data_IF_794868423592
#
_entry.id   IF_794868423592
#
_cell.length_a   1.000
_cell.length_b   1.000
_cell.length_c   1.000
_cell.angle_alpha   90.00
_cell.angle_beta   90.00
_cell.angle_gamma   90.00
#
_symmetry.space_group_name_H-M   'P 1'
#
loop_
_entity.id
_entity.type
_entity.pdbx_description
1 polymer ?
#
# COMPACT_ATOMS: atom_id res chain seq x y z
N UNK A 1 9.97 -7.26 8.67
CA UNK A 1 9.47 -9.08 8.12
C UNK A 1 10.60 -10.07 7.50
N UNK A 2 11.00 -11.42 7.62
CA UNK A 2 11.48 -12.18 6.87
C UNK A 2 10.68 -13.61 6.16
N UNK A 3 10.35 -13.21 5.05
CA UNK A 3 8.94 -13.76 4.74
C UNK A 3 8.90 -14.69 3.16
N UNK A 4 8.72 -15.33 2.62
CA UNK A 4 8.48 -15.25 1.22
C UNK A 4 6.92 -15.02 0.95
N UNK A 5 7.05 -14.19 0.33
CA UNK A 5 5.63 -13.60 -0.54
C UNK A 5 5.21 -15.37 -1.38
N UNK A 6 4.70 -15.96 -1.12
CA UNK A 6 3.89 -16.72 -2.30
C UNK A 6 2.12 -16.19 -2.73
N UNK A 7 2.23 -15.81 -4.17
CA UNK A 7 0.80 -14.93 -4.94
C UNK A 7 0.11 -16.17 -5.57
N UNK A 8 -0.76 -16.45 -4.75
CA UNK A 8 -1.88 -17.26 -5.66
C UNK A 8 -2.54 -16.49 -6.44
N UNK A 9 -2.64 -17.29 -8.06
CA UNK A 9 -3.05 -16.41 -8.93
C UNK A 9 -3.92 -17.88 -9.98
N UNK A 10 -4.86 -17.66 -9.55
CA UNK A 10 -6.24 -18.58 -10.27
C UNK A 10 -6.34 -18.33 -11.68
N UNK A 11 -6.54 -18.97 -12.62
CA UNK A 11 -6.83 -19.15 -13.73
C UNK A 11 -7.98 -18.65 -13.69
N UNK A 12 -8.66 -17.78 -14.86
CA UNK A 12 -10.03 -18.06 -15.14
C UNK A 12 -10.46 -19.03 -15.98
N UNK A 13 -11.96 -18.88 -16.13
CA UNK A 13 -12.45 -20.10 -17.07
C UNK A 13 -11.97 -20.19 -18.21
N UNK A 14 -10.95 -19.47 -18.84
CA UNK A 14 -10.29 -20.26 -19.98
C UNK A 14 -9.30 -21.65 -19.80
N UNK A 15 -8.60 -21.15 -18.78
CA UNK A 15 -7.53 -21.85 -18.41
C UNK A 15 -6.40 -20.93 -18.33
N UNK A 16 -6.50 -19.62 -18.22
CA UNK A 16 -5.32 -18.75 -18.40
C UNK A 16 -5.30 -17.42 -17.44
N UNK A 17 -4.64 -16.72 -17.44
CA UNK A 17 -4.41 -16.19 -16.25
C UNK A 17 -4.99 -14.90 -17.09
N UNK A 18 -5.68 -14.04 -16.03
CA UNK A 18 -6.64 -12.68 -16.49
C UNK A 18 -5.66 -11.96 -16.89
N UNK A 19 -6.04 -11.14 -17.85
CA UNK A 19 -5.27 -10.16 -18.47
C UNK A 19 -4.65 -8.81 -17.66
N UNK A 20 -5.80 -8.58 -16.79
CA UNK A 20 -5.49 -7.60 -15.36
C UNK A 20 -4.42 -8.10 -14.71
N UNK A 21 -4.33 -9.41 -14.23
CA UNK A 21 -3.64 -9.96 -13.10
C UNK A 21 -1.95 -9.84 -14.28
N UNK A 22 -2.05 -10.19 -15.51
CA UNK A 22 -1.12 -9.90 -16.47
C UNK A 22 -0.24 -9.12 -16.16
N UNK A 23 -0.87 -7.83 -16.45
CA UNK A 23 -0.44 -6.60 -16.72
C UNK A 23 0.01 -6.13 -14.75
N UNK A 24 -0.84 -6.82 -13.44
CA UNK A 24 -0.36 -6.11 -12.82
C UNK A 24 1.14 -7.05 -12.38
N UNK A 25 1.21 -8.30 -12.86
CA UNK A 25 2.49 -8.77 -12.71
C UNK A 25 3.63 -8.00 -13.28
N UNK A 26 3.84 -7.69 -14.52
CA UNK A 26 4.15 -7.05 -15.89
C UNK A 26 4.84 -5.61 -14.52
N UNK A 27 4.16 -5.11 -14.41
CA UNK A 27 4.15 -3.50 -13.26
C UNK A 27 4.74 -4.09 -12.44
N UNK A 28 4.70 -4.89 -11.56
CA UNK A 28 5.30 -5.15 -10.28
C UNK A 28 6.88 -5.50 -10.30
N UNK A 29 6.87 -6.61 -11.84
CA UNK A 29 7.80 -6.78 -12.27
C UNK A 29 9.29 -5.54 -12.51
N UNK A 30 8.62 -5.17 -13.28
CA UNK A 30 9.20 -3.60 -13.79
C UNK A 30 9.69 -2.83 -12.84
N UNK A 31 8.91 -3.02 -11.93
CA UNK A 31 9.18 -1.85 -10.70
C UNK A 31 10.00 -2.57 -9.69
N UNK A 32 10.18 -3.75 -9.61
CA UNK A 32 11.18 -4.24 -8.75
C UNK A 32 12.51 -4.15 -9.63
N UNK A 33 12.64 -4.33 -10.58
CA UNK A 33 13.69 -4.37 -11.80
C UNK A 33 14.56 -2.91 -11.55
N UNK A 34 13.30 -1.87 -12.00
CA UNK A 34 13.81 -0.74 -11.53
C UNK A 34 14.66 -0.03 -10.47
N UNK A 35 14.20 -0.05 -9.35
CA UNK A 35 14.58 -0.57 -7.61
C UNK A 35 16.08 -1.23 -7.72
N UNK A 36 15.98 -2.44 -7.83
CA UNK A 36 16.76 -3.50 -7.40
C UNK A 36 18.42 -4.09 -8.37
N UNK A 37 18.27 -3.47 -9.97
CA UNK A 37 19.26 -3.27 -10.59
C UNK A 37 20.64 -2.19 -10.18
N UNK A 38 19.97 -1.19 -9.59
CA UNK A 38 20.87 -0.55 -9.13
C UNK A 38 21.63 0.13 -7.69
N UNK A 39 22.02 -0.96 -7.29
CA UNK A 39 23.03 -1.55 -5.89
C UNK A 39 23.74 0.03 -5.67
N UNK A 40 23.37 1.23 -4.90
CA UNK A 40 24.05 2.35 -4.85
C UNK A 40 25.66 2.29 -3.84
N UNK A 41 25.76 0.92 -2.88
CA UNK A 41 26.71 0.41 -2.66
C UNK A 41 27.97 -0.06 -3.52
N UNK A 42 29.01 0.60 -3.21
CA UNK A 42 30.09 0.19 -4.51
C UNK A 42 30.91 -0.96 -4.67
N UNK A 43 30.93 -1.89 -3.31
CA UNK A 43 31.42 -3.16 -3.52
C UNK A 43 30.32 -3.59 -1.91
N UNK A 44 29.36 -4.16 -2.66
CA UNK A 44 28.50 -4.44 -1.54
C UNK A 44 28.00 -5.79 -1.11
N UNK A 45 29.02 -6.73 -1.94
CA UNK A 45 29.14 -8.39 -1.64
C UNK A 45 30.86 -8.21 -0.70
N UNK A 46 30.43 -8.30 0.62
CA UNK A 46 31.78 -8.52 1.42
C UNK A 46 31.60 -8.93 2.60
N UNK A 47 31.93 -10.74 2.56
CA UNK A 47 31.26 -11.59 3.86
C UNK A 47 32.36 -10.68 5.35
N UNK A 48 31.33 -10.52 5.76
CA UNK A 48 31.58 -10.39 7.00
C UNK A 48 31.51 -10.86 8.19
N UNK A 49 32.60 -11.35 9.42
CA UNK A 49 32.08 -12.06 10.47
C UNK A 49 32.26 -10.91 11.55
N UNK A 50 30.89 -10.81 11.98
CA UNK A 50 30.55 -10.17 13.36
C UNK A 50 30.10 -10.53 14.48
N UNK A 51 30.52 -10.01 15.62
CA UNK A 51 29.87 -9.74 16.70
C UNK A 51 28.89 -8.74 17.51
N UNK A 52 28.88 -8.96 18.98
CA UNK A 52 27.77 -7.99 19.50
C UNK A 52 28.69 -6.46 19.28
N UNK A 53 28.46 -5.63 19.08
CA UNK A 53 29.15 -4.36 19.16
C UNK A 53 29.98 -4.05 17.70
N UNK A 54 30.10 -4.95 16.79
CA UNK A 54 30.75 -4.78 15.97
C UNK A 54 30.13 -3.75 14.63
N UNK A 55 30.93 -3.26 13.73
CA UNK A 55 30.58 -2.20 12.60
C UNK A 55 31.39 -2.47 11.61
N UNK A 56 30.58 -2.21 10.34
CA UNK A 56 31.24 -1.93 8.99
C UNK A 56 30.70 -0.96 8.40
N UNK A 57 31.57 -0.20 7.29
CA UNK A 57 31.41 1.09 6.86
C UNK A 57 31.11 0.83 5.15
N UNK A 58 30.44 1.25 4.58
CA UNK A 58 30.66 1.05 2.90
C UNK A 58 30.65 1.84 2.03
N UNK A 59 31.64 2.24 1.58
CA UNK A 59 31.13 3.76 0.54
C UNK A 59 29.97 3.32 -0.30
N UNK A 60 29.13 4.53 -0.59
CA UNK A 60 28.34 4.56 -1.67
C UNK A 60 28.55 5.38 -2.82
N UNK A 61 27.88 5.12 -4.18
CA UNK A 61 28.39 5.61 -5.52
C UNK A 61 28.50 7.42 -5.34
N UNK A 62 28.88 8.08 -6.04
CA UNK A 62 28.57 9.69 -5.75
C UNK A 62 27.18 9.78 -6.00
N UNK A 63 26.86 10.94 -5.19
CA UNK A 63 25.63 11.41 -5.10
C UNK A 63 23.98 10.31 -5.17
N UNK A 64 24.83 9.53 -4.34
CA UNK A 64 23.69 8.70 -4.28
C UNK A 64 22.43 8.98 -2.82
N UNK A 65 21.40 9.00 -3.95
CA UNK A 65 20.25 8.86 -2.44
C UNK A 65 19.33 7.47 -2.41
N UNK A 66 19.29 7.68 -1.05
CA UNK A 66 18.88 5.98 -0.94
C UNK A 66 17.54 5.93 0.43
N UNK A 67 16.83 5.38 0.00
CA UNK A 67 15.87 5.09 1.19
C UNK A 67 15.29 3.34 1.37
N UNK A 68 16.16 2.50 0.95
CA UNK A 68 16.35 1.10 1.38
C UNK A 68 17.72 0.89 1.46
N UNK A 69 17.58 -0.25 2.59
CA UNK A 69 19.15 -1.19 2.41
C UNK A 69 18.61 -2.15 2.90
N UNK A 70 19.09 -2.92 2.18
CA UNK A 70 19.38 -4.53 2.30
C UNK A 70 20.21 -5.46 2.69
N UNK A 71 19.98 -6.09 4.09
CA UNK A 71 21.19 -6.88 4.64
C UNK A 71 20.97 -8.53 3.83
N UNK A 72 21.91 -9.39 4.52
CA UNK A 72 21.99 -10.96 3.84
C UNK A 72 22.48 -11.64 5.11
N UNK A 73 22.19 -12.29 5.89
CA UNK A 73 22.91 -13.77 6.42
C UNK A 73 23.55 -14.57 5.74
N UNK A 74 24.80 -14.83 5.83
CA UNK A 74 25.52 -16.33 5.06
C UNK A 74 24.64 -17.31 6.19
N UNK A 75 22.80 -17.53 5.33
CA UNK A 75 21.80 -18.62 5.85
C UNK A 75 22.40 -19.71 6.40
N UNK A 76 23.32 -20.18 5.63
CA UNK A 76 24.21 -21.66 5.95
C UNK A 76 24.75 -21.74 6.43
N UNK A 77 25.17 -21.06 7.31
CA UNK A 77 25.59 -20.86 9.10
C UNK A 77 25.00 -20.15 10.51
N UNK A 78 23.76 -20.37 9.97
CA UNK A 78 22.49 -20.01 10.20
C UNK A 78 22.30 -18.28 10.44
N UNK A 79 20.97 -18.28 11.03
CA UNK A 79 20.30 -16.55 11.33
C UNK A 79 21.03 -16.70 13.10
N UNK A 80 22.14 -15.24 12.61
CA UNK A 80 22.56 -15.17 14.20
C UNK A 80 22.59 -13.62 14.81
N UNK A 81 21.92 -12.98 13.90
CA UNK A 81 21.86 -11.18 14.48
C UNK A 81 20.46 -11.19 14.95
N UNK A 82 20.56 -10.49 16.40
CA UNK A 82 19.16 -10.40 16.77
C UNK A 82 19.10 -8.74 16.78
N UNK A 83 19.80 -8.29 16.75
CA UNK A 83 19.64 -6.66 16.51
C UNK A 83 20.19 -5.77 15.67
N UNK A 84 20.42 -4.93 14.80
CA UNK A 84 21.28 -3.76 14.00
C UNK A 84 21.06 -2.83 13.82
N UNK A 85 21.54 -1.60 13.45
CA UNK A 85 21.77 -0.39 13.09
C UNK A 85 22.17 -0.13 11.91
N UNK A 86 21.59 1.08 11.08
CA UNK A 86 21.86 0.87 9.92
C UNK A 86 22.29 2.55 10.45
N UNK A 87 23.24 3.69 10.00
CA UNK A 87 23.52 5.04 9.48
C UNK A 87 23.61 4.68 8.68
N UNK A 88 23.66 6.52 8.16
CA UNK A 88 24.15 7.36 6.60
C UNK A 88 24.69 8.22 7.19
N UNK A 89 26.11 8.56 6.22
CA UNK A 89 26.91 9.47 6.71
C UNK A 89 26.29 10.64 5.58
N UNK A 90 25.37 11.77 6.17
CA UNK A 90 25.27 12.58 4.91
C UNK A 90 25.90 13.95 5.47
N UNK A 91 25.60 15.55 4.84
CA UNK A 91 26.61 16.49 5.13
C UNK A 91 26.22 16.98 6.36
N UNK A 92 25.73 16.25 7.41
CA UNK A 92 25.27 16.61 8.62
C UNK A 92 26.11 15.34 9.87
N UNK A 93 26.84 15.25 8.83
CA UNK A 93 27.32 13.70 10.12
C UNK A 93 26.95 12.04 9.83
N UNK A 94 26.77 11.63 10.74
CA UNK A 94 26.17 9.88 11.04
C UNK A 94 24.98 10.23 11.50
N UNK A 95 24.17 10.10 10.58
CA UNK A 95 22.62 9.96 11.26
C UNK A 95 22.01 8.36 11.55
N UNK A 96 21.52 7.59 12.17
CA UNK A 96 20.69 6.47 12.00
C UNK A 96 19.53 7.10 10.80
N UNK A 97 19.58 5.71 10.32
CA UNK A 97 18.60 5.99 9.50
C UNK A 97 17.21 4.74 9.19
N UNK A 98 17.77 3.67 10.17
CA UNK A 98 17.08 2.10 10.42
C UNK A 98 17.60 1.54 11.04
N UNK A 99 16.87 0.88 12.24
CA UNK A 99 17.49 -0.30 12.87
C UNK A 99 16.09 -1.11 12.65
N UNK A 100 17.01 -2.45 13.09
CA UNK A 100 16.02 -3.33 13.16
C UNK A 100 16.29 -4.89 13.69
N UNK A 101 15.61 -6.49 13.69
CA UNK A 101 15.70 -6.78 14.52
C UNK A 101 16.91 -8.21 14.26
N UNK A 102 15.95 -8.91 13.52
CA UNK A 102 16.73 -10.23 13.03
C UNK A 102 17.08 -9.77 11.53
N UNK A 103 18.10 -10.21 10.63
CA UNK A 103 18.72 -10.26 9.21
C UNK A 103 18.25 -11.71 8.59
N UNK A 104 18.61 -12.17 8.53
CA UNK A 104 18.50 -13.78 8.08
C UNK A 104 18.48 -14.11 6.57
N UNK A 105 17.82 -14.32 5.49
CA UNK A 105 18.18 -14.90 4.63
C UNK A 105 18.17 -13.57 3.40
N UNK A 106 17.19 -12.69 3.99
CA UNK A 106 17.06 -11.02 3.51
C UNK A 106 15.96 -10.30 3.70
N UNK A 107 17.31 -8.96 4.92
CA UNK A 107 16.44 -8.05 5.58
C UNK A 107 16.36 -7.21 4.44
N UNK A 108 15.30 -6.47 4.70
CA UNK A 108 14.81 -4.79 3.51
C UNK A 108 14.27 -4.05 4.63
N UNK A 109 14.93 -2.93 4.63
CA UNK A 109 14.40 -2.14 5.81
C UNK A 109 14.01 -0.52 5.22
N UNK A 110 12.83 0.26 4.90
CA UNK A 110 13.03 1.31 4.22
C UNK A 110 12.90 2.56 5.53
N UNK A 111 13.16 3.36 4.92
CA UNK A 111 13.43 4.88 6.04
C UNK A 111 13.12 6.03 4.50
N UNK A 112 13.12 7.34 4.74
CA UNK A 112 12.89 8.71 4.54
C UNK A 112 13.94 8.48 3.34
N UNK A 113 14.20 9.16 2.18
CA UNK A 113 14.87 9.52 1.46
C UNK A 113 16.26 10.16 2.14
N UNK A 114 17.74 9.94 1.88
CA UNK A 114 18.81 10.17 2.26
C UNK A 114 19.69 11.14 1.07
N UNK A 115 20.44 11.68 1.26
CA UNK A 115 21.54 11.78 0.37
C UNK A 115 22.89 11.19 1.22
N UNK A 116 23.62 10.33 1.04
CA UNK A 116 24.75 10.08 1.53
C UNK A 116 25.97 9.71 0.87
N UNK A 117 27.14 9.78 1.64
CA UNK A 117 28.02 8.95 0.57
C UNK A 117 29.04 7.93 1.67
N UNK A 118 28.23 7.45 2.38
CA UNK A 118 28.54 6.39 3.23
C UNK A 118 27.39 5.35 3.81
N UNK A 119 27.69 4.56 4.32
CA UNK A 119 26.38 3.52 4.95
C UNK A 119 27.54 2.74 5.98
N UNK A 120 26.86 2.77 7.57
CA UNK A 120 27.40 2.34 8.74
C UNK A 120 26.62 1.07 8.85
N UNK A 121 26.79 0.01 8.91
CA UNK A 121 25.75 -1.02 9.66
C UNK A 121 26.70 -1.82 11.06
N UNK A 122 25.80 -1.75 12.41
CA UNK A 122 26.00 -1.68 13.20
C UNK A 122 25.48 -3.49 13.81
N UNK A 123 25.78 -4.47 14.12
CA UNK A 123 25.60 -5.58 15.01
C UNK A 123 25.47 -4.92 16.23
N UNK A 124 24.11 -5.15 16.70
CA UNK A 124 24.39 -4.39 18.14
C UNK A 124 24.36 -5.89 19.08
N UNK A 125 23.39 -6.58 18.62
CA UNK A 125 23.52 -8.25 19.35
C UNK A 125 23.67 -8.85 18.63
N UNK A 126 24.31 -10.02 18.47
CA UNK A 126 24.16 -12.01 17.88
C UNK A 126 24.51 -12.75 18.47
N UNK A 127 23.67 -13.85 18.75
CA UNK A 127 24.04 -14.98 18.85
C UNK A 127 25.48 -15.74 18.30
N UNK A 128 26.45 -15.73 19.18
CA UNK A 128 27.92 -15.69 18.39
C UNK A 128 28.33 -15.18 17.38
N UNK A 129 28.96 -15.98 16.21
CA UNK A 129 29.64 -15.15 15.25
C UNK A 129 28.62 -15.03 13.72
N UNK A 130 28.41 -13.85 13.92
CA UNK A 130 27.41 -13.24 12.97
C UNK A 130 28.05 -13.70 11.46
N UNK A 131 27.42 -13.92 10.34
CA UNK A 131 28.14 -14.01 9.00
C UNK A 131 27.12 -13.30 7.96
N UNK A 132 27.27 -11.76 7.80
CA UNK A 132 26.73 -11.20 6.72
C UNK A 132 27.49 -11.37 5.42
N UNK A 133 26.65 -11.95 4.50
CA UNK A 133 27.10 -11.97 3.23
C UNK A 133 26.88 -10.56 2.19
N UNK A 134 26.03 -10.00 2.41
CA UNK A 134 25.53 -8.89 1.61
C UNK A 134 25.12 -7.80 2.42
N UNK A 135 25.51 -6.43 2.15
CA UNK A 135 24.85 -4.95 2.06
C UNK A 135 24.55 -4.53 1.03
N UNK A 136 23.44 -4.24 0.97
CA UNK A 136 23.20 -3.33 -0.72
C UNK A 136 21.95 -2.28 0.10
N UNK A 137 22.02 -1.10 -0.69
CA UNK A 137 21.61 0.26 -1.08
C UNK A 137 20.88 0.56 -2.23
N UNK A 138 19.51 1.00 -1.81
CA UNK A 138 18.86 1.53 -2.97
C UNK A 138 17.94 2.46 -2.95
N UNK A 139 17.20 3.44 -4.08
CA UNK A 139 15.82 4.08 -3.99
C UNK A 139 15.17 3.46 -4.43
N UNK A 140 14.05 3.81 -3.46
CA UNK A 140 12.77 3.07 -4.43
C UNK A 140 11.64 4.30 -4.50
N UNK A 141 11.35 4.87 -5.66
CA UNK A 141 10.74 5.94 -5.69
C UNK A 141 9.45 5.36 -4.65
N UNK A 142 8.56 6.76 -4.17
CA UNK A 142 7.72 6.28 -3.59
C UNK A 142 6.22 6.06 -4.05
N UNK A 143 5.93 4.83 -3.31
CA UNK A 143 4.33 4.07 -4.17
C UNK A 143 3.39 5.20 -4.60
N UNK A 144 3.13 5.21 -5.78
CA UNK A 144 1.82 5.96 -6.23
C UNK A 144 0.74 5.94 -5.01
N UNK A 145 0.81 5.08 -4.49
CA UNK A 145 -0.41 4.94 -3.05
C UNK A 145 0.06 6.07 -2.03
N UNK A 146 0.61 6.71 -1.71
CA UNK A 146 1.25 7.36 -0.92
C UNK A 146 1.26 8.63 -1.73
N UNK A 147 1.34 8.67 -3.11
CA UNK A 147 0.69 10.28 -3.40
C UNK A 147 -0.87 10.06 -4.18
N UNK A 148 -1.47 8.85 -4.17
CA UNK A 148 -3.27 9.17 -4.12
C UNK A 148 -3.65 9.95 -3.41
N UNK A 149 -3.84 10.93 -3.71
CA UNK A 149 -4.40 12.41 -3.74
C UNK A 149 -5.96 11.37 -4.25
N UNK A 150 -6.60 11.52 -3.26
CA UNK A 150 -7.89 10.35 -3.78
C UNK A 150 -8.78 11.37 -5.31
N UNK A 151 -8.23 10.25 -6.22
CA UNK A 151 -9.38 10.56 -7.44
C UNK A 151 -10.42 9.70 -7.45
N UNK A 152 -10.86 8.86 -6.36
CA UNK A 152 -12.06 8.11 -6.59
C UNK A 152 -13.24 9.18 -6.72
N UNK A 153 -13.34 10.22 -6.53
CA UNK A 153 -14.26 11.64 -6.88
C UNK A 153 -14.31 12.74 -6.89
N UNK A 154 -14.57 12.61 -8.69
CA UNK A 154 -14.21 13.46 -9.49
C UNK A 154 -15.34 14.81 -8.89
N UNK A 155 -16.82 14.69 -8.39
CA UNK A 155 -17.40 15.75 -8.16
C UNK A 155 -17.20 16.20 -7.09
N UNK A 156 -16.73 17.98 -6.60
CA UNK A 156 -16.74 18.79 -5.85
C UNK A 156 -17.38 18.75 -4.37
N UNK A 157 -17.39 18.39 -3.26
CA UNK A 157 -18.14 17.38 -2.54
C UNK A 157 -19.01 19.12 -1.83
N UNK A 158 -18.40 20.38 -2.41
CA UNK A 158 -18.77 21.45 -1.55
C UNK A 158 -20.63 22.01 -2.00
N UNK A 159 -21.23 21.16 -3.00
CA UNK A 159 -22.48 20.96 -3.11
C UNK A 159 -23.45 20.12 -2.39
N UNK A 160 -22.41 19.05 -2.18
CA UNK A 160 -23.09 17.67 -1.56
C UNK A 160 -24.20 18.09 0.12
N UNK A 161 -25.17 17.53 0.28
CA UNK A 161 -25.73 17.64 1.45
C UNK A 161 -26.42 15.83 1.43
N UNK A 162 -26.36 16.15 3.13
CA UNK A 162 -26.63 14.43 3.79
C UNK A 162 -28.51 14.53 3.87
N UNK A 163 -29.14 14.07 2.96
CA UNK A 163 -30.34 14.02 3.45
C UNK A 163 -30.71 12.82 4.83
N UNK A 164 -30.26 11.95 4.86
CA UNK A 164 -30.26 10.83 5.42
C UNK A 164 -28.94 9.87 5.89
N UNK A 165 -28.76 9.52 7.36
CA UNK A 165 -27.63 9.11 7.81
C UNK A 165 -27.85 7.38 7.35
N UNK A 166 -28.88 7.05 7.76
CA UNK A 166 -29.16 5.52 7.71
C UNK A 166 -30.64 5.21 7.34
N UNK A 167 -30.84 4.45 5.82
CA UNK A 167 -29.44 4.43 4.57
C UNK A 167 -28.79 5.57 4.62
N UNK A 168 -27.57 6.09 4.22
CA UNK A 168 -26.67 7.31 3.76
C UNK A 168 -27.42 7.59 2.55
N UNK A 169 -27.75 9.08 2.69
CA UNK A 169 -28.46 9.56 1.72
C UNK A 169 -27.90 10.78 1.25
N UNK A 170 -27.53 11.14 -0.49
CA UNK A 170 -26.82 12.53 -0.77
C UNK A 170 -27.52 13.22 -1.34
N UNK A 171 -27.81 14.49 -1.65
CA UNK A 171 -28.17 15.00 -2.60
C UNK A 171 -26.77 15.74 -2.98
N UNK A 172 -26.14 15.51 -4.45
CA UNK A 172 -25.19 15.70 -5.47
C UNK A 172 -24.96 17.25 -5.41
N UNK A 173 -26.26 18.16 -5.34
CA UNK A 173 -26.54 19.52 -5.63
C UNK A 173 -27.28 19.90 -6.72
N UNK A 174 -26.92 18.88 -7.68
CA UNK A 174 -27.08 18.82 -9.57
C UNK A 174 -27.14 17.60 -9.68
N UNK A 175 -28.20 17.34 -10.71
CA UNK A 175 -28.08 16.31 -11.79
C UNK A 175 -27.00 15.61 -12.50
N UNK A 176 -26.28 14.81 -12.25
CA UNK A 176 -25.06 14.58 -13.20
C UNK A 176 -24.90 12.98 -13.60
N UNK A 177 -24.33 12.68 -14.57
CA UNK A 177 -24.46 11.70 -15.20
C UNK A 177 -23.13 10.32 -14.82
N UNK A 178 -23.64 9.17 -13.40
CA UNK A 178 -22.08 8.91 -12.87
C UNK A 178 -22.19 7.24 -13.81
N UNK A 179 -20.77 7.15 -13.54
CA UNK A 179 -20.33 5.72 -14.32
C UNK A 179 -19.64 4.85 -13.14
N UNK A 180 -19.65 5.50 -11.81
CA UNK A 180 -18.92 4.41 -10.60
C UNK A 180 -19.36 5.21 -9.34
N UNK A 181 -19.33 4.21 -8.25
CA UNK A 181 -19.26 5.23 -6.98
C UNK A 181 -17.80 4.41 -6.47
N UNK A 182 -17.86 4.91 -5.13
CA UNK A 182 -16.41 4.23 -4.48
C UNK A 182 -16.66 4.43 -2.79
N UNK A 183 -16.37 3.34 -2.24
CA UNK A 183 -16.81 3.64 -0.57
C UNK A 183 -14.96 3.81 -0.59
N UNK A 184 -14.52 4.71 0.46
CA UNK A 184 -13.20 4.81 0.89
C UNK A 184 -13.38 5.08 2.76
N UNK A 185 -13.06 3.76 2.94
CA UNK A 185 -13.36 3.85 4.78
C UNK A 185 -12.09 5.02 5.41
N UNK A 186 -12.67 5.86 6.09
CA UNK A 186 -11.80 6.98 6.33
C UNK A 186 -10.37 6.99 7.59
N UNK A 187 -10.80 5.60 8.09
CA UNK A 187 -9.91 5.00 9.34
C UNK A 187 -9.36 3.72 8.47
N UNK A 188 -7.61 3.61 8.96
CA UNK A 188 -6.86 2.52 8.53
C UNK A 188 -6.98 1.39 9.06
N UNK A 189 -7.82 1.06 9.99
CA UNK A 189 -8.14 -0.32 11.25
C UNK A 189 -10.08 -0.59 11.01
N UNK A 190 -9.86 -2.13 10.45
CA UNK A 190 -11.41 -2.75 10.61
C UNK A 190 -11.89 -2.18 11.90
N UNK A 191 -13.31 -1.56 11.28
CA UNK A 191 -13.96 -1.42 12.38
C UNK A 191 -15.45 -2.15 12.41
N UNK A 192 -16.02 -2.88 13.42
CA UNK A 192 -16.88 -3.74 13.64
C UNK A 192 -18.15 -2.73 12.82
N UNK A 193 -18.39 -1.73 12.82
CA UNK A 193 -19.30 -0.51 11.44
C UNK A 193 -19.06 -0.42 10.31
N UNK A 194 -17.93 -0.72 9.81
CA UNK A 194 -17.26 -1.11 8.38
C UNK A 194 -18.78 -1.70 7.39
N UNK A 195 -18.58 -0.72 6.56
CA UNK A 195 -19.77 -1.57 5.45
C UNK A 195 -19.29 -2.28 4.94
N UNK A 196 -19.45 -3.96 4.23
CA UNK A 196 -19.31 -5.02 3.78
C UNK A 196 -20.13 -5.50 3.16
N UNK A 197 -21.19 -5.74 3.09
CA UNK A 197 -22.36 -5.42 2.15
C UNK A 197 -23.38 -4.43 1.82
N UNK A 198 -23.54 -4.01 0.63
CA UNK A 198 -23.98 -3.15 0.29
C UNK A 198 -25.37 -3.37 -0.94
N UNK A 199 -26.57 -2.15 -1.33
CA UNK A 199 -27.17 -2.02 -2.07
C UNK A 199 -27.10 -0.11 -2.53
N UNK A 200 -26.67 0.28 -3.76
CA UNK A 200 -26.67 1.31 -3.76
C UNK A 200 -27.54 1.57 -5.07
N UNK A 201 -28.60 2.96 -4.61
CA UNK A 201 -29.38 3.37 -5.25
C UNK A 201 -28.71 4.92 -5.74
N UNK A 202 -29.97 5.39 -6.80
CA UNK A 202 -29.53 6.41 -7.74
C UNK A 202 -31.14 7.33 -7.72
N UNK A 203 -31.45 8.38 -7.82
CA UNK A 203 -32.60 9.18 -7.97
C UNK A 203 -32.18 10.49 -8.68
N UNK A 204 -33.46 10.86 -9.70
CA UNK A 204 -33.23 12.17 -9.74
C UNK A 204 -34.17 13.70 -8.60
N UNK A 205 -35.07 13.15 -8.26
CA UNK A 205 -35.96 13.29 -7.61
C UNK A 205 -36.11 13.28 -6.12
N UNK A 206 -35.20 12.38 -5.64
CA UNK A 206 -34.42 12.10 -4.06
C UNK A 206 -35.92 11.05 -3.76
N UNK A 207 -37.40 10.52 -4.46
CA UNK A 207 -38.42 9.96 -3.90
C UNK A 207 -38.15 8.96 -4.60
N UNK A 208 -38.34 8.83 -6.12
CA UNK A 208 -38.25 7.61 -7.03
C UNK A 208 -36.73 7.23 -7.35
N UNK A 209 -36.47 6.02 -6.75
CA UNK A 209 -35.24 5.46 -6.58
C UNK A 209 -35.18 4.16 -7.47
N UNK A 210 -33.63 4.01 -8.41
CA UNK A 210 -33.24 2.71 -8.70
C UNK A 210 -32.28 1.71 -8.29
N UNK A 211 -32.56 0.97 -8.29
CA UNK A 211 -31.14 0.36 -7.69
C UNK A 211 -29.97 0.19 -8.81
N UNK A 212 -28.79 0.34 -8.81
CA UNK A 212 -28.00 -0.07 -9.45
C UNK A 212 -27.16 -1.25 -9.41
N UNK A 213 -27.48 -2.51 -10.42
CA UNK A 213 -26.58 -3.89 -10.32
C UNK A 213 -25.24 -3.18 -10.00
N UNK A 214 -24.96 -4.34 -9.07
CA UNK A 214 -23.53 -4.69 -8.51
C UNK A 214 -23.61 -5.84 -7.93
N UNK A 215 -21.99 -6.54 -7.85
CA UNK A 215 -22.04 -7.26 -6.76
C UNK A 215 -22.41 -7.53 -5.30
N UNK A 216 -22.68 -6.16 -4.82
CA UNK A 216 -23.49 -6.06 -2.98
C UNK A 216 -22.24 -6.36 -2.30
N UNK A 217 -20.99 -6.43 -2.22
CA UNK A 217 -20.12 -6.90 -1.33
C UNK A 217 -18.80 -6.24 -1.75
N UNK A 218 -18.01 -5.40 -0.48
CA UNK A 218 -16.57 -5.23 -0.39
C UNK A 218 -15.92 -6.24 -0.65
N UNK A 219 -14.80 -6.31 -1.34
CA UNK A 219 -14.13 -7.27 -1.68
C UNK A 219 -12.86 -7.41 -0.31
N UNK A 220 -13.31 -8.13 0.89
CA UNK A 220 -11.61 -8.10 1.37
C UNK A 220 -11.51 -6.37 2.58
N UNK A 221 -12.76 -6.14 2.49
CA UNK A 221 -12.83 -4.48 3.20
C UNK A 221 -12.35 -4.33 4.90
N UNK A 222 -12.28 -5.69 5.36
CA UNK A 222 -12.48 -5.66 6.86
C UNK A 222 -10.57 -5.95 7.14
N UNK A 223 -9.86 -6.67 6.04
CA UNK A 223 -8.65 -6.58 6.25
C UNK A 223 -7.73 -5.84 5.28
N UNK A 224 -8.30 -5.23 4.47
CA UNK A 224 -7.45 -4.32 3.73
C UNK A 224 -8.62 -3.03 3.63
N UNK A 225 -8.86 -2.22 4.13
CA UNK A 225 -9.76 -0.91 3.97
C UNK A 225 -9.51 0.05 3.13
N UNK A 226 -8.75 -0.11 1.58
CA UNK A 226 -8.27 0.36 1.09
C UNK A 226 -10.00 0.79 0.16
N UNK A 227 -10.13 2.41 -0.64
CA UNK A 227 -10.86 2.72 -1.23
C UNK A 227 -11.17 1.61 -2.55
N UNK A 228 -12.46 1.35 -2.51
CA UNK A 228 -13.52 0.54 -3.55
C UNK A 228 -13.98 0.84 -4.68
N UNK A 229 -13.69 0.79 -5.75
CA UNK A 229 -14.79 1.49 -6.71
C UNK A 229 -15.44 0.44 -7.39
N UNK A 230 -16.63 1.01 -7.43
CA UNK A 230 -17.81 -0.34 -8.11
C UNK A 230 -17.82 0.42 -9.56
N UNK A 231 -17.98 -0.17 -10.72
CA UNK A 231 -18.14 0.43 -12.10
C UNK A 231 -19.29 0.15 -12.06
N UNK A 232 -20.53 0.85 -12.82
CA UNK A 232 -21.73 0.75 -13.35
C UNK A 232 -21.93 -0.12 -14.64
N UNK A 233 -22.53 -0.70 -14.75
CA UNK A 233 -22.91 -1.46 -16.07
C UNK A 233 -23.10 -0.47 -17.54
N UNK A 234 -23.93 0.54 -17.02
CA UNK A 234 -23.97 1.53 -17.75
C UNK A 234 -24.23 2.59 -17.06
N UNK A 235 -24.40 4.70 -17.61
CA UNK A 235 -24.52 5.38 -16.86
C UNK A 235 -25.54 5.76 -16.00
N UNK A 236 -25.65 6.21 -15.36
CA UNK A 236 -26.73 6.91 -14.48
C UNK A 236 -27.10 7.78 -14.49
N UNK A 237 -28.31 8.60 -14.63
CA UNK A 237 -28.48 10.25 -14.37
C UNK A 237 -28.69 9.89 -12.70
N UNK A 238 -28.51 11.13 -12.06
CA UNK A 238 -28.59 11.21 -11.02
C UNK A 238 -28.28 12.44 -10.35
N UNK A 239 -29.11 12.61 -9.68
CA UNK A 239 -29.08 13.88 -8.26
C UNK A 239 -29.03 13.21 -7.08
N UNK A 240 -29.25 12.22 -6.72
CA UNK A 240 -29.47 11.84 -5.39
C UNK A 240 -28.86 10.29 -5.50
N UNK A 241 -28.39 9.75 -4.26
CA UNK A 241 -27.58 8.92 -4.22
C UNK A 241 -27.59 8.61 -3.01
N UNK A 242 -28.12 7.06 -2.62
CA UNK A 242 -28.50 6.38 -1.71
C UNK A 242 -27.39 4.86 -1.45
N UNK A 243 -27.05 4.70 -0.15
CA UNK A 243 -26.36 3.17 -0.32
C UNK A 243 -26.74 2.74 1.38
N UNK A 244 -27.40 2.04 1.01
CA UNK A 244 -27.81 0.87 2.55
C UNK A 244 -26.74 -0.14 2.09
N UNK A 245 -25.80 -0.01 3.71
CA UNK A 245 -24.75 -0.99 4.00
C UNK A 245 -24.81 -1.54 5.00
N UNK A 246 -24.48 -2.83 5.76
CA UNK A 246 -24.36 -3.63 6.53
C UNK A 246 -23.21 -4.47 7.11
N UNK A 247 -22.74 -4.58 8.10
CA UNK A 247 -21.84 -4.60 8.74
C UNK A 247 -21.53 -6.84 8.65
N UNK A 248 -20.41 -7.35 8.64
CA UNK A 248 -20.41 -8.66 8.63
C UNK A 248 -21.60 -9.32 9.53
N UNK A 249 -21.94 -8.99 10.61
CA UNK A 249 -23.07 -9.32 11.91
C UNK A 249 -24.52 -9.08 11.41
N UNK A 250 -24.43 -8.33 9.98
CA UNK A 250 -25.93 -7.86 9.46
C UNK A 250 -26.67 -6.37 10.15
N UNK A 251 -25.58 -6.10 11.08
CA UNK A 251 -26.06 -4.65 11.77
C UNK A 251 -26.14 -3.62 10.93
N UNK A 252 -27.03 -2.41 10.46
CA UNK A 252 -26.38 -1.50 9.60
C UNK A 252 -25.19 -0.75 10.07
N UNK A 253 -24.33 -0.57 8.43
CA UNK A 253 -23.35 -0.02 8.85
C UNK A 253 -23.43 1.61 9.13
N UNK A 254 -22.61 2.10 9.49
CA UNK A 254 -22.09 3.28 9.83
C UNK A 254 -21.15 3.77 9.02
N UNK A 255 -21.53 4.54 7.66
CA UNK A 255 -21.39 4.99 6.52
C UNK A 255 -21.14 6.67 6.51
N UNK A 256 -20.10 7.51 6.77
CA UNK A 256 -20.23 9.19 6.49
C UNK A 256 -20.29 9.60 5.16
N UNK A 257 -21.14 10.74 4.53
CA UNK A 257 -20.74 10.94 3.54
C UNK A 257 -19.45 11.46 2.82
N UNK A 258 -18.04 11.49 3.33
CA UNK A 258 -16.74 12.00 3.49
C UNK A 258 -16.37 10.45 3.01
N UNK A 259 -16.49 9.19 3.51
CA UNK A 259 -16.42 7.80 3.00
C UNK A 259 -16.69 8.10 1.44
N UNK A 260 -17.39 8.39 0.88
CA UNK A 260 -18.70 8.35 -0.45
C UNK A 260 -17.71 9.21 -1.54
N UNK A 261 -17.45 8.88 -2.65
CA UNK A 261 -17.41 9.21 -4.03
C UNK A 261 -17.79 9.02 -5.64
N UNK A 262 -17.68 10.28 -6.04
CA UNK A 262 -18.17 9.59 -7.65
C UNK A 262 -17.77 10.03 -8.13
N UNK A 263 -17.86 8.74 -9.62
CA UNK A 263 -17.03 8.95 -10.72
C UNK A 263 -18.18 9.52 -12.05
N UNK A 264 -18.30 10.99 -12.30
CA UNK A 264 -19.15 11.72 -13.46
C UNK A 264 -18.23 11.06 -14.56
N UNK A 265 -19.18 10.41 -15.05
CA UNK A 265 -18.83 10.31 -16.82
C UNK A 265 -18.05 11.48 -17.77
N UNK A 266 -17.38 11.66 -18.52
CA UNK A 266 -16.81 12.39 -19.07
C UNK A 266 -18.07 13.15 -20.67
#
# INVERSE_FOLDING_TARGET
YNSVLLLNIPPDRRGLINEADVQRLNEFAAYREKIFTNNRVEKGRKDWEAVSGSETVYSLKPESEINVVMLEDEITKGQRVESFTVEALTEQGWQEVAKGTTVGYKRMVRFPAVKATQLRVKINECRLTAHISQVAAYYADPLEEENRTENWNNLPRASWKQVAASPLTIDLGKEVELSAFTYAPLKAEAKPTMAFRYKFYVSADGKNWKEVPANGEFSNIMHNPLPQTVTFGQKEKARFIKLEATTPTATTAQVEMNEIGVTVAP
#
